data_IF_784455153794
#
_entry.id   IF_784455153794
#
_cell.length_a   1.000
_cell.length_b   1.000
_cell.length_c   1.000
_cell.angle_alpha   90.00
_cell.angle_beta   90.00
_cell.angle_gamma   90.00
#
_symmetry.space_group_name_H-M   'P 1'
#
loop_
_entity.id
_entity.type
_entity.pdbx_description
1 polymer ?
#
# COMPACT_ATOMS: atom_id res chain seq x y z
N UNK A 1 23.31 -9.46 14.27
CA UNK A 1 22.66 -8.10 13.39
C UNK A 1 23.84 -7.08 13.32
N UNK A 2 24.21 -7.40 12.28
CA UNK A 2 25.32 -6.84 11.89
C UNK A 2 24.89 -5.13 10.94
N UNK A 3 25.92 -4.50 11.21
CA UNK A 3 25.94 -3.23 10.56
C UNK A 3 24.86 -3.00 9.18
N UNK A 4 24.91 -3.78 8.55
CA UNK A 4 24.46 -3.47 7.19
C UNK A 4 23.13 -3.48 7.50
N UNK A 5 22.65 -4.94 8.39
CA UNK A 5 21.28 -5.27 8.69
C UNK A 5 20.16 -4.24 9.22
N UNK A 6 21.10 -2.99 10.52
CA UNK A 6 20.96 -2.11 10.73
C UNK A 6 20.10 -0.55 9.49
N UNK A 7 21.43 -0.52 8.57
CA UNK A 7 20.94 0.13 7.29
C UNK A 7 19.85 -0.56 6.75
N UNK A 8 19.75 -1.77 6.19
CA UNK A 8 18.87 -1.78 5.59
C UNK A 8 17.07 -2.14 6.39
N UNK A 9 16.94 -2.43 7.68
CA UNK A 9 16.37 -2.41 8.39
C UNK A 9 15.26 -0.26 8.72
N UNK A 10 16.68 -0.09 8.73
CA UNK A 10 16.23 1.94 9.03
C UNK A 10 15.46 2.21 7.05
N UNK A 11 16.45 1.60 6.55
CA UNK A 11 15.94 2.33 4.91
C UNK A 11 14.47 1.39 4.49
N UNK A 12 14.00 0.33 5.18
CA UNK A 12 12.97 -0.20 4.67
C UNK A 12 11.83 0.45 5.69
N UNK A 13 11.92 1.11 7.09
CA UNK A 13 10.81 1.45 7.56
C UNK A 13 10.92 3.08 7.36
N UNK A 14 11.83 3.66 6.36
CA UNK A 14 11.47 5.10 6.04
C UNK A 14 11.13 5.10 4.96
N UNK A 15 11.07 3.74 4.04
CA UNK A 15 10.63 3.75 2.63
C UNK A 15 9.29 3.41 2.45
N UNK A 16 8.96 2.45 3.82
CA UNK A 16 7.15 2.24 4.04
C UNK A 16 6.44 2.98 4.73
N UNK A 17 7.11 4.17 5.71
CA UNK A 17 6.11 5.48 6.06
C UNK A 17 6.05 6.12 4.77
N UNK A 18 6.95 6.50 3.80
CA UNK A 18 6.80 7.55 2.84
C UNK A 18 5.72 6.97 2.33
N UNK A 19 5.84 5.63 1.80
CA UNK A 19 4.69 4.63 0.50
C UNK A 19 3.37 4.92 1.21
N UNK A 20 3.00 4.46 2.57
CA UNK A 20 1.77 4.22 3.23
C UNK A 20 1.34 5.88 3.71
N UNK A 21 2.30 6.50 4.51
CA UNK A 21 1.20 7.75 4.34
C UNK A 21 1.17 8.72 3.13
N UNK A 22 1.90 8.84 2.11
CA UNK A 22 1.42 9.33 1.27
C UNK A 22 0.44 8.76 0.15
N UNK A 23 0.07 7.54 -0.15
CA UNK A 23 -0.99 6.67 -0.25
C UNK A 23 -2.41 7.04 0.66
N UNK A 24 -1.73 6.97 1.83
CA UNK A 24 -3.65 7.93 2.56
C UNK A 24 -3.53 8.99 2.38
N UNK A 25 -2.38 10.27 2.09
CA UNK A 25 -2.78 11.38 1.99
C UNK A 25 -3.24 11.20 0.88
N UNK A 26 -2.38 11.18 -0.38
CA UNK A 26 -2.97 10.93 -1.92
C UNK A 26 -5.31 10.91 -1.82
N UNK A 27 -5.43 9.54 -1.18
CA UNK A 27 -7.01 9.59 -1.06
C UNK A 27 -7.71 11.09 -0.72
N UNK A 28 -7.60 11.50 0.51
CA UNK A 28 -7.90 12.27 1.25
C UNK A 28 -7.92 13.32 0.55
N UNK A 29 -6.61 13.98 -0.03
CA UNK A 29 -6.53 15.21 -1.25
C UNK A 29 -7.15 14.95 -2.28
N UNK A 30 -7.65 13.79 -2.83
CA UNK A 30 -8.26 13.47 -4.10
C UNK A 30 -9.62 14.14 -3.85
N UNK A 31 -9.84 13.53 -2.40
CA UNK A 31 -11.16 13.54 -2.17
C UNK A 31 -11.50 15.18 -1.43
N UNK A 32 -10.58 15.80 -0.81
CA UNK A 32 -10.45 17.09 -1.03
C UNK A 32 -11.16 18.06 -2.17
N UNK A 33 -10.72 17.50 -2.97
CA UNK A 33 -10.82 18.54 -4.54
C UNK A 33 -12.04 18.00 -5.12
N UNK A 34 -12.42 17.30 -4.72
CA UNK A 34 -14.40 17.26 -4.83
C UNK A 34 -15.06 17.34 -3.80
N UNK A 35 -14.30 18.25 -2.77
CA UNK A 35 -15.39 19.17 -1.51
C UNK A 35 -15.65 17.94 -0.56
N UNK A 36 -14.73 17.44 -0.23
CA UNK A 36 -15.11 16.30 1.13
C UNK A 36 -13.69 17.62 2.02
N UNK A 37 -14.03 17.99 3.37
CA UNK A 37 -13.55 18.68 4.02
C UNK A 37 -13.01 17.32 5.23
N UNK A 38 -13.79 16.27 5.33
CA UNK A 38 -13.23 15.60 6.53
C UNK A 38 -11.77 15.40 6.60
N UNK A 39 -10.70 14.86 5.86
CA UNK A 39 -9.45 14.79 5.53
C UNK A 39 -8.78 15.52 6.35
N UNK A 40 -9.23 16.69 6.15
CA UNK A 40 -8.39 17.81 6.23
C UNK A 40 -9.06 18.48 8.06
N UNK A 41 -10.33 18.46 7.98
CA UNK A 41 -10.59 18.57 9.28
C UNK A 41 -10.27 17.47 10.41
N UNK A 42 -9.99 16.37 9.68
CA UNK A 42 -9.18 15.37 11.03
C UNK A 42 -7.75 15.53 11.09
N UNK A 43 -7.46 16.62 10.73
CA UNK A 43 -5.74 16.46 10.53
C UNK A 43 -4.90 15.47 9.99
N UNK A 44 -5.75 14.62 8.62
CA UNK A 44 -5.26 13.70 8.29
C UNK A 44 -4.93 13.95 6.90
N UNK A 45 -4.15 14.81 6.31
CA UNK A 45 -3.54 15.14 5.21
C UNK A 45 -2.11 16.05 5.85
N UNK A 46 -1.72 15.01 6.56
CA UNK A 46 -0.17 15.09 7.43
C UNK A 46 1.00 14.21 7.31
N UNK A 47 2.21 14.75 7.17
CA UNK A 47 3.07 14.03 6.87
C UNK A 47 3.77 13.34 8.37
N UNK A 48 2.72 13.71 9.59
CA UNK A 48 3.43 13.02 10.78
C UNK A 48 2.88 11.26 10.29
N UNK A 49 3.46 10.51 10.53
CA UNK A 49 3.42 9.43 10.88
C UNK A 49 2.64 8.54 11.77
N UNK A 50 2.81 9.49 13.40
CA UNK A 50 2.09 9.16 14.58
C UNK A 50 0.13 9.10 14.33
N UNK A 51 0.00 9.89 13.86
CA UNK A 51 -1.40 10.11 13.26
C UNK A 51 -1.98 9.24 12.30
N UNK A 52 -1.26 8.37 11.41
CA UNK A 52 -1.71 7.27 10.69
C UNK A 52 -1.45 5.61 11.41
N UNK A 53 -0.81 6.07 12.20
CA UNK A 53 -1.22 4.37 12.98
C UNK A 53 -2.31 3.99 13.61
N UNK A 54 -2.54 3.04 12.97
CA UNK A 54 -3.49 2.35 13.70
C UNK A 54 -3.26 0.75 14.78
N UNK A 55 -3.31 1.12 16.12
CA UNK A 55 -3.17 0.70 17.66
C UNK A 55 -3.28 -1.23 16.52
N UNK A 56 -4.13 -1.96 15.96
CA UNK A 56 -4.12 -2.92 15.62
C UNK A 56 -3.51 -3.03 14.69
N UNK A 57 -3.80 -2.55 13.95
CA UNK A 57 -2.94 -3.11 12.54
C UNK A 57 -1.40 -2.66 12.38
N UNK A 58 -1.02 -1.54 12.47
CA UNK A 58 0.31 -1.31 12.76
C UNK A 58 1.19 -1.57 14.00
N UNK A 59 0.86 -2.48 14.55
CA UNK A 59 1.35 -3.09 15.82
C UNK A 59 0.93 -4.55 16.16
N UNK A 60 -0.52 -4.46 16.58
CA UNK A 60 -0.72 -5.70 17.10
C UNK A 60 -0.53 -6.82 15.86
N UNK A 61 -1.46 -6.89 14.56
CA UNK A 61 -1.46 -7.83 13.95
C UNK A 61 0.15 -8.22 13.10
N UNK A 62 1.24 -6.78 12.69
CA UNK A 62 2.39 -7.21 12.67
C UNK A 62 2.98 -8.27 13.93
N UNK A 63 3.19 -8.04 15.01
CA UNK A 63 3.59 -8.94 16.19
C UNK A 63 3.35 -10.03 16.55
N UNK A 64 1.75 -10.49 15.80
CA UNK A 64 1.15 -11.63 15.82
C UNK A 64 1.44 -12.49 14.50
N UNK A 65 1.63 -11.87 13.63
CA UNK A 65 2.12 -12.35 12.26
C UNK A 65 3.52 -12.81 12.25
N UNK A 66 4.19 -12.26 13.16
CA UNK A 66 5.59 -12.22 12.92
C UNK A 66 6.18 -13.59 14.01
N UNK A 67 5.41 -13.43 15.12
CA UNK A 67 5.65 -14.34 16.42
C UNK A 67 4.84 -15.09 16.35
N UNK A 68 3.71 -15.42 16.14
CA UNK A 68 2.63 -16.64 16.18
C UNK A 68 3.39 -17.75 15.29
N UNK A 69 3.94 -17.66 13.62
CA UNK A 69 4.38 -19.20 13.35
C UNK A 69 5.83 -19.22 13.73
N UNK A 70 6.59 -18.88 14.27
CA UNK A 70 7.90 -18.96 15.26
C UNK A 70 7.42 -19.71 16.56
N UNK A 71 6.52 -19.12 17.01
CA UNK A 71 6.04 -20.69 18.77
C UNK A 71 5.60 -21.58 17.90
N UNK A 72 4.88 -21.33 16.70
CA UNK A 72 4.27 -22.99 16.16
C UNK A 72 5.16 -23.78 15.47
N UNK A 73 6.49 -23.37 15.57
CA UNK A 73 7.82 -23.88 14.89
C UNK A 73 8.24 -24.37 13.58
N UNK A 74 7.64 -22.33 12.91
CA UNK A 74 7.73 -22.12 11.57
C UNK A 74 9.31 -21.17 11.68
N UNK A 75 10.08 -21.61 10.88
CA UNK A 75 11.57 -20.75 10.80
C UNK A 75 11.33 -18.88 10.66
N UNK A 76 10.32 -18.57 10.24
CA UNK A 76 9.97 -17.99 10.06
C UNK A 76 8.47 -17.08 10.01
N UNK A 77 8.08 -15.95 10.51
CA UNK A 77 7.06 -15.20 10.49
C UNK A 77 7.15 -13.97 9.51
N UNK A 78 5.89 -13.66 9.00
CA UNK A 78 5.96 -12.70 8.13
C UNK A 78 4.89 -11.67 8.48
N UNK A 79 5.65 -10.60 8.16
CA UNK A 79 4.89 -9.04 8.45
C UNK A 79 4.01 -8.63 7.67
N UNK A 80 2.64 -8.57 7.78
CA UNK A 80 2.01 -7.98 7.68
C UNK A 80 0.91 -7.01 8.55
N UNK A 81 0.42 -6.05 8.41
CA UNK A 81 -0.20 -5.24 9.06
C UNK A 81 -0.97 -3.68 7.57
N UNK A 82 -1.40 -2.80 9.05
CA UNK A 82 -2.18 -1.55 7.90
C UNK A 82 -2.08 -0.81 8.65
N UNK A 83 -2.07 0.53 7.97
CA UNK A 83 -2.19 1.80 8.17
C UNK A 83 -3.35 2.41 8.75
N UNK A 84 -3.92 2.93 9.81
CA UNK A 84 -5.65 3.82 9.74
C UNK A 84 -5.59 4.76 8.52
N UNK A 85 -6.58 4.20 8.13
CA UNK A 85 -7.25 5.01 6.98
C UNK A 85 -7.64 6.21 6.94
N UNK A 86 -7.41 6.84 6.36
CA UNK A 86 -7.70 8.80 6.02
C UNK A 86 -9.37 8.36 6.03
N UNK A 87 -9.97 9.20 7.21
CA UNK A 87 -11.42 9.26 6.92
C UNK A 87 -11.68 9.70 5.53
N UNK A 88 -13.07 9.52 4.21
CA UNK A 88 -13.66 9.99 3.59
C UNK A 88 -14.61 10.02 3.56
N UNK A 89 -15.98 11.09 3.14
CA UNK A 89 -17.24 11.23 2.94
C UNK A 89 -17.43 11.09 1.79
N UNK A 90 -17.90 9.71 1.34
CA UNK A 90 -18.11 9.23 0.04
C UNK A 90 -18.99 9.80 -0.72
N UNK A 91 -20.22 10.30 -0.06
CA UNK A 91 -21.34 10.73 -0.34
C UNK A 91 -21.32 12.07 -0.62
N UNK A 92 -20.17 12.86 -0.24
CA UNK A 92 -19.96 14.45 -0.83
C UNK A 92 -19.23 14.46 -2.06
N UNK A 93 -18.15 13.24 -2.40
CA UNK A 93 -17.04 13.17 -3.75
C UNK A 93 -18.48 12.79 -4.77
N UNK A 94 -19.14 12.02 -4.43
CA UNK A 94 -20.07 11.52 -5.19
C UNK A 94 -21.01 12.21 -5.75
N UNK A 95 -22.11 13.40 -5.12
CA UNK A 95 -23.02 14.59 -5.10
C UNK A 95 -21.86 15.21 -6.07
N UNK A 96 -20.65 15.85 -5.83
CA UNK A 96 -20.23 16.62 -6.30
C UNK A 96 -19.27 16.20 -7.43
N UNK A 97 -18.67 15.03 -8.07
CA UNK A 97 -18.36 14.59 -8.75
C UNK A 97 -18.45 13.35 -9.26
N UNK A 98 -19.88 12.85 -9.31
CA UNK A 98 -20.36 11.67 -9.34
C UNK A 98 -19.81 10.29 -9.04
N UNK A 99 -19.39 9.01 -9.59
CA UNK A 99 -19.00 7.90 -9.39
C UNK A 99 -17.46 8.09 -9.92
N UNK A 100 -17.19 8.99 -11.28
CA UNK A 100 -16.01 9.26 -11.24
C UNK A 100 -15.19 9.96 -10.36
N UNK A 101 -15.24 10.61 -10.24
CA UNK A 101 -14.43 11.40 -8.77
C UNK A 101 -14.50 10.24 -7.76
N UNK A 102 -15.79 9.46 -7.00
CA UNK A 102 -14.89 7.89 -6.25
C UNK A 102 -14.32 7.31 -6.81
N UNK A 103 -14.50 6.67 -8.13
CA UNK A 103 -12.80 5.78 -9.01
C UNK A 103 -11.72 7.00 -8.50
N UNK A 104 -12.03 8.06 -9.06
CA UNK A 104 -10.56 8.46 -8.66
C UNK A 104 -9.83 8.31 -7.20
N UNK A 105 -10.94 8.74 -6.37
CA UNK A 105 -10.79 8.64 -4.95
C UNK A 105 -9.75 7.30 -4.86
N UNK A 106 -10.32 6.28 -5.12
CA UNK A 106 -9.82 4.98 -4.67
C UNK A 106 -8.96 4.37 -5.39
N UNK A 107 -8.38 5.03 -6.78
CA UNK A 107 -6.99 4.96 -7.72
C UNK A 107 -5.69 5.69 -6.77
N UNK A 108 -6.29 6.91 -6.03
CA UNK A 108 -5.36 7.89 -5.57
C UNK A 108 -3.85 7.04 -5.31
N UNK A 109 -4.38 6.71 -3.96
CA UNK A 109 -3.07 5.91 -3.99
C UNK A 109 -2.06 4.92 -4.47
N UNK A 110 -2.88 3.80 -4.87
CA UNK A 110 -2.00 3.24 -5.82
C UNK A 110 -1.09 3.78 -7.28
N UNK A 111 -2.21 5.20 -7.49
CA UNK A 111 -1.38 5.92 -8.61
C UNK A 111 -0.24 6.94 -7.65
N UNK A 112 -0.15 7.14 -6.84
CA UNK A 112 1.15 7.39 -5.89
C UNK A 112 1.97 6.24 -6.03
N UNK A 113 1.77 5.73 -5.09
CA UNK A 113 2.59 4.24 -5.18
C UNK A 113 3.34 4.03 -6.69
N UNK A 114 2.38 3.54 -7.50
CA UNK A 114 3.09 3.78 -9.25
C UNK A 114 4.15 4.89 -9.45
N UNK A 115 3.95 5.73 -9.14
CA UNK A 115 4.75 7.02 -9.50
C UNK A 115 5.76 6.75 -8.76
N UNK A 116 5.58 6.86 -7.32
CA UNK A 116 7.38 6.89 -6.36
C UNK A 116 7.64 5.28 -7.02
N UNK A 117 7.18 4.52 -7.13
CA UNK A 117 7.91 3.03 -7.97
C UNK A 117 8.56 3.57 -9.00
N UNK A 118 8.27 3.84 -10.22
CA UNK A 118 8.75 4.63 -11.36
C UNK A 118 10.01 5.53 -11.47
N UNK A 119 9.86 6.99 -10.47
CA UNK A 119 10.41 7.50 -9.78
C UNK A 119 11.84 6.82 -9.47
N UNK A 120 11.52 5.67 -8.57
CA UNK A 120 12.82 4.85 -7.82
C UNK A 120 13.24 4.39 -8.40
N UNK A 121 12.83 3.77 -9.84
CA UNK A 121 13.19 2.90 -10.91
C UNK A 121 14.51 3.52 -11.59
N UNK A 122 13.50 4.61 -12.07
CA UNK A 122 14.63 5.88 -12.98
C UNK A 122 15.76 6.10 -11.99
N UNK A 123 15.93 6.68 -10.47
CA UNK A 123 17.08 6.58 -9.81
C UNK A 123 17.63 5.46 -9.69
N UNK A 124 17.39 4.22 -9.50
CA UNK A 124 18.37 2.79 -9.25
C UNK A 124 19.11 2.66 -10.55
N UNK A 125 18.42 2.67 -12.03
CA UNK A 125 18.91 2.58 -12.75
C UNK A 125 20.37 3.22 -12.92
N UNK A 126 20.03 4.55 -13.30
CA UNK A 126 21.60 5.83 -12.88
C UNK A 126 22.16 5.41 -12.00
N UNK A 127 22.29 4.33 -10.84
CA UNK A 127 23.32 3.95 -9.69
C UNK A 127 24.01 2.48 -10.33
N UNK A 128 25.26 2.85 -10.27
CA UNK A 128 25.89 1.49 -9.75
C UNK A 128 25.47 1.06 -8.65
N UNK A 129 25.20 -0.82 -8.72
CA UNK A 129 25.45 -1.62 -7.77
C UNK A 129 26.62 -1.04 -6.69
N UNK A 130 26.70 -0.96 -5.39
CA UNK A 130 27.24 -1.19 -4.43
C UNK A 130 28.16 -1.60 -4.30
N UNK A 131 29.57 -1.50 -3.93
CA UNK A 131 30.64 -2.03 -3.73
C UNK A 131 31.58 -1.85 -2.43
N UNK A 132 32.14 -2.83 -1.73
CA UNK A 132 33.35 -2.37 -0.15
C UNK A 132 33.60 -1.38 -0.13
N UNK A 133 34.13 -0.43 -1.41
CA UNK A 133 35.18 0.74 -1.28
C UNK A 133 33.90 1.98 -1.33
N UNK A 134 32.37 1.96 -1.41
CA UNK A 134 31.62 2.67 -1.72
C UNK A 134 31.64 3.27 -0.05
N UNK A 135 31.05 4.81 0.00
CA UNK A 135 30.64 5.68 0.93
C UNK A 135 29.29 4.58 1.80
N UNK A 136 29.19 4.56 3.31
CA UNK A 136 28.45 4.19 4.08
C UNK A 136 26.58 5.29 3.41
N UNK A 137 26.78 6.20 2.64
CA UNK A 137 26.00 7.29 2.52
C UNK A 137 25.14 6.92 1.04
N UNK A 138 26.35 6.30 0.29
CA UNK A 138 26.24 5.76 -0.96
C UNK A 138 25.19 4.09 -0.89
N UNK A 139 25.91 3.70 0.07
CA UNK A 139 25.09 2.30 0.25
C UNK A 139 23.79 2.38 0.66
N UNK A 140 23.74 3.35 1.48
CA UNK A 140 22.20 3.49 2.16
C UNK A 140 21.09 4.22 1.53
N UNK A 141 21.93 4.94 0.64
CA UNK A 141 20.89 5.66 -0.80
C UNK A 141 20.52 4.75 -1.67
N UNK A 142 21.19 4.00 -1.80
CA UNK A 142 21.22 2.80 -3.05
C UNK A 142 19.77 1.95 -2.19
N UNK A 143 20.41 1.39 -1.08
CA UNK A 143 19.24 0.32 -0.18
C UNK A 143 17.78 0.59 -0.17
N UNK A 144 18.25 2.40 0.25
CA UNK A 144 16.70 3.46 0.43
C UNK A 144 16.07 2.96 -0.79
N UNK A 145 16.68 3.49 -2.25
CA UNK A 145 15.67 4.02 -3.05
C UNK A 145 15.32 2.27 -3.56
N UNK A 146 16.10 1.38 -3.42
CA UNK A 146 15.82 -0.07 -3.49
C UNK A 146 14.56 -0.42 -2.89
N UNK A 147 14.45 0.03 -1.40
CA UNK A 147 13.42 -0.53 -1.19
C UNK A 147 12.36 0.50 -0.92
N UNK A 148 12.12 1.75 -1.50
CA UNK A 148 11.12 2.22 -1.62
C UNK A 148 10.11 1.61 -3.15
N UNK A 149 11.29 1.59 -4.14
CA UNK A 149 10.73 1.11 -5.25
C UNK A 149 9.95 -0.50 -5.49
N UNK A 150 10.63 -1.73 -4.38
CA UNK A 150 9.77 -2.43 -4.08
C UNK A 150 8.37 -2.25 -3.23
N UNK A 151 8.96 -1.75 -1.80
CA UNK A 151 7.79 -1.33 -1.28
C UNK A 151 6.45 -0.74 -1.70
N UNK A 152 6.60 0.34 -2.65
CA UNK A 152 5.42 1.14 -3.73
C UNK A 152 5.20 -0.26 -4.62
N UNK A 153 6.14 -0.90 -5.31
CA UNK A 153 5.30 -1.86 -6.11
C UNK A 153 3.94 -2.97 -5.52
N UNK A 154 4.58 -3.44 -4.38
CA UNK A 154 3.78 -4.15 -3.46
C UNK A 154 2.63 -3.73 -3.26
N UNK A 155 2.54 -2.69 -2.32
CA UNK A 155 1.53 -1.79 -2.41
C UNK A 155 0.29 -1.22 -3.32
N UNK A 156 1.06 -0.95 -4.27
CA UNK A 156 0.00 -0.95 -5.66
C UNK A 156 -0.69 -1.75 -5.95
N UNK A 157 0.43 -2.95 -6.07
CA UNK A 157 -0.23 -4.23 -6.59
C UNK A 157 -1.58 -5.33 -5.67
N UNK A 158 -0.83 -4.70 -4.73
CA UNK A 158 -2.08 -5.37 -3.70
C UNK A 158 -3.36 -4.61 -3.43
N UNK A 159 -3.50 -3.37 -3.22
CA UNK A 159 -4.29 -2.15 -3.45
C UNK A 159 -4.96 -2.28 -4.64
N UNK A 160 -4.51 -2.93 -5.82
CA UNK A 160 -4.96 -2.78 -6.90
C UNK A 160 -6.12 -4.67 -7.12
N UNK A 161 -5.89 -5.31 -6.16
CA UNK A 161 -6.59 -6.68 -5.89
C UNK A 161 -7.98 -6.42 -5.73
N UNK A 162 -9.05 -7.21 -6.45
CA UNK A 162 -10.39 -7.03 -5.86
C UNK A 162 -10.23 -7.83 -5.02
N UNK A 163 -9.88 -7.55 -3.63
CA UNK A 163 -10.62 -7.99 -2.69
C UNK A 163 -11.57 -6.97 -1.95
N UNK A 164 -12.09 -7.24 -1.11
CA UNK A 164 -13.14 -6.38 -0.37
C UNK A 164 -12.48 -5.97 0.96
N UNK A 165 -12.31 -4.13 0.54
CA UNK A 165 -11.74 -3.62 1.58
C UNK A 165 -10.57 -3.00 1.19
N UNK A 166 -9.93 -3.01 -0.04
CA UNK A 166 -8.96 -2.91 -0.78
C UNK A 166 -9.41 -1.30 -2.24
N UNK A 167 -8.56 -0.53 -2.23
CA UNK A 167 -9.01 0.17 -3.39
C UNK A 167 -9.41 -0.06 -4.62
N UNK A 168 -9.00 -1.68 -5.26
CA UNK A 168 -9.67 -2.15 -6.17
C UNK A 168 -10.85 -2.22 -6.15
N UNK A 169 -10.91 -3.17 -5.32
CA UNK A 169 -12.73 -3.31 -4.93
C UNK A 169 -13.10 -2.21 -4.99
N UNK A 170 -13.27 -1.08 -4.11
CA UNK A 170 -13.71 0.24 -4.01
C UNK A 170 -13.79 0.70 -5.22
N UNK A 171 -12.60 0.53 -6.51
CA UNK A 171 -12.56 1.35 -7.65
C UNK A 171 -14.27 0.45 -8.52
N UNK A 172 -14.07 -0.98 -8.28
CA UNK A 172 -14.58 -2.10 -8.84
C UNK A 172 -16.14 -1.45 -8.59
N UNK A 173 -16.37 -1.70 -7.41
CA UNK A 173 -17.69 -1.14 -6.64
C UNK A 173 -18.10 0.41 -7.66
N UNK A 174 -17.53 1.40 -7.38
CA UNK A 174 -18.07 2.78 -8.00
C UNK A 174 -18.34 2.19 -9.15
N UNK A 175 -17.63 1.82 -10.20
CA UNK A 175 -17.42 1.50 -11.40
C UNK A 175 -19.05 0.86 -12.21
N UNK A 176 -19.06 -0.45 -11.11
CA UNK A 176 -20.51 -0.83 -11.46
C UNK A 176 -21.65 -0.05 -11.09
N UNK A 177 -21.59 0.57 -9.75
CA UNK A 177 -22.74 1.48 -9.82
C UNK A 177 -23.13 1.89 -10.70
N UNK A 178 -21.56 3.05 -11.50
CA UNK A 178 -21.71 4.40 -12.36
C UNK A 178 -22.74 3.36 -13.52
N UNK A 179 -22.28 2.09 -13.63
CA UNK A 179 -23.31 1.36 -14.73
C UNK A 179 -23.98 0.61 -14.36
N UNK A 180 -25.14 0.72 -12.93
CA UNK A 180 -25.94 0.10 -12.64
C UNK A 180 -26.16 -1.14 -12.46
N UNK A 181 -25.11 -1.40 -12.14
CA UNK A 181 -24.92 -3.34 -12.06
C UNK A 181 -24.73 -3.14 -10.32
N UNK A 182 -25.79 -3.21 -9.65
CA UNK A 182 -26.02 -2.82 -8.39
C UNK A 182 -25.44 -4.20 -7.70
N UNK A 183 -25.63 -5.43 -8.13
CA UNK A 183 -24.84 -6.87 -7.38
C UNK A 183 -23.78 -6.81 -6.74
N UNK A 184 -22.99 -6.34 -8.09
CA UNK A 184 -21.30 -6.41 -7.58
C UNK A 184 -20.98 -5.48 -6.37
N UNK A 185 -21.59 -4.37 -6.63
CA UNK A 185 -21.31 -3.09 -5.66
C UNK A 185 -21.66 -4.14 -4.34
N UNK A 186 -22.77 -4.33 -4.44
CA UNK A 186 -23.89 -4.74 -2.65
C UNK A 186 -23.00 -6.26 -2.60
N UNK A 187 -22.27 -6.79 -2.99
CA UNK A 187 -20.89 -7.89 -3.18
C UNK A 187 -19.91 -7.63 -2.43
N UNK A 188 -18.93 -6.27 -2.81
CA UNK A 188 -18.42 -5.93 -2.13
C UNK A 188 -18.80 -5.64 -1.02
N UNK A 189 -19.92 -4.68 -0.84
CA UNK A 189 -20.19 -4.01 0.61
C UNK A 189 -20.07 -4.84 1.84
N UNK A 190 -20.88 -6.16 1.17
CA UNK A 190 -21.30 -7.40 2.22
C UNK A 190 -20.18 -7.81 2.44
N UNK A 191 -19.02 -8.01 1.86
CA UNK A 191 -17.60 -9.06 1.78
C UNK A 191 -16.74 -8.31 2.17
N UNK A 192 -16.89 -6.79 2.74
CA UNK A 192 -15.77 -5.79 3.32
C UNK A 192 -15.16 -6.04 4.36
N UNK A 193 -15.82 -6.58 5.92
CA UNK A 193 -15.32 -7.27 6.83
C UNK A 193 -14.45 -8.65 6.88
N UNK A 194 -15.20 -8.94 5.82
CA UNK A 194 -13.91 -10.57 5.42
C UNK A 194 -12.89 -10.37 4.72
N UNK A 195 -12.35 -9.05 3.99
CA UNK A 195 -11.48 -9.08 3.41
C UNK A 195 -10.04 -9.31 4.02
N UNK A 196 -9.69 -8.97 5.13
CA UNK A 196 -8.70 -9.31 5.73
C UNK A 196 -8.84 -11.10 5.75
N UNK A 197 -9.48 -11.76 6.02
CA UNK A 197 -9.62 -13.08 6.18
C UNK A 197 -9.07 -13.63 4.40
N UNK A 198 -9.68 -12.99 3.60
CA UNK A 198 -9.78 -13.22 2.42
C UNK A 198 -8.05 -13.49 1.60
N UNK A 199 -7.18 -12.00 2.01
CA UNK A 199 -6.14 -12.01 1.95
C UNK A 199 -5.05 -12.82 3.01
N UNK A 200 -5.82 -13.16 3.73
CA UNK A 200 -4.50 -14.20 4.59
C UNK A 200 -4.97 -15.40 4.13
N UNK A 201 -5.80 -15.73 3.54
CA UNK A 201 -5.64 -17.42 2.85
C UNK A 201 -5.34 -16.82 1.37
N UNK A 202 -5.17 -15.92 1.09
CA UNK A 202 -4.38 -15.64 -0.21
C UNK A 202 -2.78 -16.04 0.27
N UNK A 203 -2.28 -15.35 0.76
CA UNK A 203 -0.75 -15.29 1.28
C UNK A 203 -0.71 -16.39 1.89
N UNK A 204 -1.09 -17.47 2.64
CA UNK A 204 -1.12 -18.97 3.42
C UNK A 204 -0.99 -20.30 1.69
N UNK A 205 -1.80 -19.79 1.19
CA UNK A 205 -1.89 -20.65 -0.19
C UNK A 205 -1.30 -20.34 -1.26
N UNK A 206 -1.83 -21.38 -2.06
CA UNK A 206 -0.13 -21.11 -3.46
C UNK A 206 -1.04 -20.27 -4.34
N UNK A 207 -2.46 -20.26 -3.92
CA UNK A 207 -2.48 -18.65 -4.78
C UNK A 207 -2.02 -17.43 -4.75
N UNK A 208 -0.97 -17.14 -3.53
CA UNK A 208 -0.10 -15.72 -3.77
C UNK A 208 0.34 -15.69 -4.90
N UNK A 209 0.99 -16.78 -4.77
CA UNK A 209 1.51 -17.03 -6.50
C UNK A 209 1.28 -16.02 -8.43
N UNK A 210 0.24 -16.85 -8.42
CA UNK A 210 -0.68 -16.12 -9.52
C UNK A 210 -1.65 -14.40 -9.04
N UNK A 211 -1.64 -14.26 -8.02
CA UNK A 211 -2.04 -13.10 -7.49
C UNK A 211 -1.63 -12.27 -7.00
N UNK A 212 -0.34 -12.59 -6.73
CA UNK A 212 0.81 -11.22 -5.76
C UNK A 212 1.68 -11.36 -6.80
N UNK A 213 2.68 -12.63 -6.48
CA UNK A 213 4.05 -12.74 -6.92
C UNK A 213 4.02 -12.41 -9.17
N UNK A 214 3.33 -12.91 -8.88
CA UNK A 214 3.52 -12.66 -10.83
C UNK A 214 3.24 -11.34 -10.66
N UNK A 215 1.76 -10.44 -10.72
CA UNK A 215 1.85 -9.13 -10.94
C UNK A 215 3.14 -8.20 -10.11
N UNK A 216 3.93 -8.56 -8.85
CA UNK A 216 4.91 -7.64 -8.65
C UNK A 216 6.07 -7.88 -9.39
N UNK A 217 6.15 -9.43 -10.23
CA UNK A 217 7.04 -9.81 -10.45
C UNK A 217 7.17 -8.93 -11.85
N UNK A 218 5.98 -8.56 -12.61
CA UNK A 218 5.61 -8.25 -13.99
C UNK A 218 5.88 -7.07 -14.00
N UNK A 219 5.61 -6.07 -12.75
CA UNK A 219 5.39 -4.62 -12.67
C UNK A 219 7.42 -4.56 -12.56
N UNK A 220 7.58 -5.15 -11.35
CA UNK A 220 9.11 -5.12 -11.42
C UNK A 220 10.18 -5.07 -12.84
N UNK A 221 9.92 -6.31 -13.61
CA UNK A 221 10.46 -6.61 -14.81
C UNK A 221 10.18 -5.76 -15.13
N UNK A 222 8.83 -4.59 -15.35
CA UNK A 222 8.90 -3.37 -16.59
C UNK A 222 9.33 -2.27 -16.33
N UNK A 223 9.74 -2.27 -15.06
CA UNK A 223 10.29 -1.14 -14.36
C UNK A 223 12.10 -1.20 -14.19
N UNK A 224 12.66 -2.53 -14.09
CA UNK A 224 13.98 -2.67 -13.74
C UNK A 224 14.67 -3.57 -14.95
N UNK A 225 14.15 -4.13 -15.97
CA UNK A 225 14.64 -4.66 -16.60
C UNK A 225 14.66 -6.71 -16.27
#
# INVERSE_FOLDING_TARGET
MGFIDLIEITAAIIALLIAIIGHEIMHGWVAYKYGDMTAKNSGRLSINPLIHIDPFGSILVPLMTYFIPMLMGADSGFLFGWAKPVPIHTNTVIRNGGYNAAMQVSLAGIVYNLFLATFSSVILLSMSQPTEADSIVYVFGYIFILKLLLINVILAVFNLLPIPGFDGAHFISYFTLKYKIYAVAEFFTKAEPYGMIVIIIILVTPLKIPLVMWPIQTVLNLLVG
#
